data_IF_514679362254
#
_entry.id   IF_514679362254
#
_cell.length_a   1.000
_cell.length_b   1.000
_cell.length_c   1.000
_cell.angle_alpha   90.00
_cell.angle_beta   90.00
_cell.angle_gamma   90.00
#
_symmetry.space_group_name_H-M   'P 1'
#
loop_
_entity.id
_entity.type
_entity.pdbx_description
1 polymer ?
#
# COMPACT_ATOMS: atom_id res chain seq x y z
N UNK A 1 8.81 -50.16 3.98
CA UNK A 1 8.72 -49.22 3.07
C UNK A 1 8.00 -47.97 3.30
N UNK A 2 7.29 -47.48 4.68
CA UNK A 2 6.84 -46.00 5.02
C UNK A 2 7.34 -45.68 5.60
N UNK A 3 8.62 -46.17 6.23
CA UNK A 3 9.45 -45.14 6.98
C UNK A 3 10.65 -44.46 5.68
N UNK A 4 11.00 -45.14 4.51
CA UNK A 4 11.54 -44.42 3.71
C UNK A 4 10.75 -43.67 2.92
N UNK A 5 9.76 -43.52 2.38
CA UNK A 5 8.75 -42.77 1.96
C UNK A 5 8.69 -41.34 2.76
N UNK A 6 8.52 -41.48 4.21
CA UNK A 6 8.53 -40.30 4.98
C UNK A 6 9.89 -39.42 5.05
N UNK A 7 11.19 -39.93 4.83
CA UNK A 7 12.33 -39.56 4.40
C UNK A 7 12.93 -38.84 3.10
N UNK A 8 11.96 -39.86 2.27
CA UNK A 8 11.98 -39.02 1.01
C UNK A 8 11.52 -37.75 0.81
N UNK A 9 9.87 -37.40 1.29
CA UNK A 9 9.24 -36.62 1.12
C UNK A 9 9.56 -35.32 2.11
N UNK A 10 10.83 -35.73 3.51
CA UNK A 10 11.46 -34.65 4.19
C UNK A 10 12.79 -34.27 3.34
N UNK A 11 13.71 -34.49 2.67
CA UNK A 11 14.15 -34.14 1.72
C UNK A 11 13.66 -33.24 0.68
N UNK A 12 12.60 -33.46 0.43
CA UNK A 12 12.01 -32.92 -0.71
C UNK A 12 11.57 -31.37 -0.05
N UNK A 13 11.44 -30.93 1.52
CA UNK A 13 11.27 -29.64 1.62
C UNK A 13 12.35 -29.08 2.11
N UNK A 14 13.55 -29.54 1.98
CA UNK A 14 14.81 -28.91 2.39
C UNK A 14 15.68 -28.45 1.19
N UNK A 15 14.94 -28.66 0.20
CA UNK A 15 15.60 -28.55 -1.42
C UNK A 15 14.91 -26.71 -1.94
N UNK A 16 14.08 -26.49 -1.24
CA UNK A 16 13.54 -24.89 -1.33
C UNK A 16 15.26 -23.44 -1.69
N UNK A 17 14.61 -22.95 -3.05
CA UNK A 17 15.73 -22.07 -3.03
C UNK A 17 15.95 -21.00 -1.72
N UNK A 18 16.63 -20.93 -0.56
CA UNK A 18 16.59 -20.05 0.13
C UNK A 18 16.72 -18.99 -1.09
N UNK A 19 15.62 -17.90 -1.05
CA UNK A 19 16.43 -16.53 -1.91
C UNK A 19 16.47 -15.80 -0.17
N UNK A 20 17.53 -15.40 -0.39
CA UNK A 20 18.56 -13.97 0.39
C UNK A 20 17.99 -13.21 -0.04
N UNK A 21 17.33 -12.14 0.45
CA UNK A 21 16.96 -10.60 0.70
C UNK A 21 17.33 -10.37 -1.16
N UNK A 22 16.91 -10.06 -1.84
CA UNK A 22 16.94 -8.36 -2.49
C UNK A 22 18.35 -7.89 -1.93
N UNK A 23 18.89 -7.72 -3.15
CA UNK A 23 19.85 -6.51 -3.01
C UNK A 23 19.02 -5.34 -3.29
N UNK A 24 18.64 -4.81 -1.44
CA UNK A 24 18.57 -3.16 -1.95
C UNK A 24 19.56 -2.65 -1.78
N UNK A 25 19.69 -1.76 -3.00
CA UNK A 25 20.77 -0.84 -3.76
C UNK A 25 21.30 -0.12 -2.41
N UNK A 26 21.30 -0.27 -1.51
CA UNK A 26 22.23 0.60 -0.61
C UNK A 26 23.29 1.56 -2.25
N UNK A 27 22.59 2.61 -2.02
CA UNK A 27 23.36 3.46 -3.25
C UNK A 27 24.97 3.03 -3.04
N UNK A 28 25.53 1.95 -3.37
CA UNK A 28 27.26 2.24 -3.99
C UNK A 28 27.57 3.23 -3.41
N UNK A 29 28.13 3.74 -2.57
CA UNK A 29 29.00 5.22 -2.50
C UNK A 29 29.56 5.25 -3.72
N UNK A 30 28.95 6.65 -4.62
CA UNK A 30 29.33 6.32 -5.95
C UNK A 30 30.38 7.94 -5.32
N UNK A 31 31.13 7.82 -6.10
CA UNK A 31 32.26 8.85 -6.08
C UNK A 31 31.51 10.04 -6.99
N UNK A 32 30.59 10.80 -6.64
CA UNK A 32 29.49 11.15 -7.35
C UNK A 32 28.74 11.97 -6.77
N UNK A 33 28.29 12.97 -7.96
CA UNK A 33 27.99 14.69 -7.84
C UNK A 33 26.69 14.12 -6.27
N UNK A 34 27.29 15.01 -5.24
CA UNK A 34 26.56 15.24 -3.85
C UNK A 34 25.65 16.01 -3.96
N UNK A 35 24.16 16.43 -3.37
CA UNK A 35 23.25 17.35 -3.78
C UNK A 35 22.64 17.56 -2.02
N UNK A 36 22.97 19.01 -1.75
CA UNK A 36 22.11 19.36 -0.38
C UNK A 36 21.22 20.72 -0.44
N UNK A 37 20.69 19.88 -0.11
CA UNK A 37 18.78 20.33 -0.57
C UNK A 37 18.72 21.51 1.27
N UNK A 38 18.55 22.72 0.30
CA UNK A 38 17.95 23.86 1.22
C UNK A 38 16.71 23.92 1.67
N UNK A 39 15.76 24.27 0.31
CA UNK A 39 14.45 24.14 0.40
C UNK A 39 13.56 23.86 -0.11
N UNK A 40 12.48 22.98 0.21
CA UNK A 40 11.74 22.15 -0.38
C UNK A 40 10.11 22.42 0.22
N UNK A 41 9.34 23.23 -0.24
CA UNK A 41 8.00 23.61 -0.17
C UNK A 41 7.51 24.17 -0.99
N UNK A 42 6.06 23.90 -0.69
CA UNK A 42 4.72 24.28 -1.57
C UNK A 42 4.23 25.42 -0.80
N UNK A 43 3.79 26.66 -1.29
CA UNK A 43 3.12 28.10 -0.53
C UNK A 43 2.13 26.94 -0.53
N UNK A 44 1.52 27.91 0.51
CA UNK A 44 -0.18 27.53 1.28
C UNK A 44 -1.72 27.91 0.38
N UNK A 45 -1.30 29.44 -0.63
CA UNK A 45 -2.32 29.75 -1.55
C UNK A 45 -2.06 29.72 -2.63
N UNK A 46 -2.57 29.55 -3.49
CA UNK A 46 -3.13 29.56 -4.48
C UNK A 46 -2.64 30.79 -5.63
N UNK A 47 -1.58 30.79 -6.86
CA UNK A 47 -1.14 29.31 -7.25
C UNK A 47 -0.05 28.88 -6.28
N UNK A 48 -0.29 27.10 -6.31
CA UNK A 48 0.74 26.39 -5.46
C UNK A 48 2.08 26.37 -6.57
N UNK A 49 2.82 27.23 -5.99
CA UNK A 49 4.20 27.01 -6.03
C UNK A 49 5.18 26.24 -5.43
N UNK A 50 5.84 25.08 -6.31
CA UNK A 50 6.65 24.82 -5.05
C UNK A 50 8.28 25.46 -5.83
N UNK A 51 8.81 25.51 -4.05
CA UNK A 51 10.26 26.64 -3.92
C UNK A 51 11.17 25.43 -3.56
N UNK A 52 12.03 25.35 -5.20
CA UNK A 52 12.98 24.25 -4.10
C UNK A 52 14.43 25.09 -4.95
N UNK A 53 15.28 24.90 -3.57
CA UNK A 53 16.84 25.60 -3.60
C UNK A 53 17.83 24.50 -3.14
N UNK A 54 18.85 24.33 -3.87
CA UNK A 54 19.87 23.08 -3.54
C UNK A 54 21.21 23.50 -3.77
N UNK A 55 22.30 23.23 -3.33
CA UNK A 55 23.51 23.01 -3.63
C UNK A 55 24.09 21.75 -4.44
N UNK A 56 24.94 21.46 -5.20
CA UNK A 56 25.48 20.85 -5.88
C UNK A 56 27.44 20.64 -5.38
N UNK A 57 27.99 19.16 -5.40
CA UNK A 57 29.61 19.63 -4.91
C UNK A 57 30.41 20.02 -5.89
N UNK A 58 29.70 19.88 -7.53
CA UNK A 58 30.28 20.41 -8.46
C UNK A 58 29.11 21.38 -9.28
N UNK A 59 29.90 21.85 -10.64
CA UNK A 59 28.99 23.17 -11.64
C UNK A 59 28.40 21.90 -12.35
N UNK A 60 26.98 21.99 -12.69
CA UNK A 60 26.17 20.68 -13.28
C UNK A 60 24.97 21.57 -13.93
N UNK A 61 24.59 21.30 -14.98
CA UNK A 61 23.06 21.55 -15.38
C UNK A 61 21.95 20.49 -14.54
N UNK A 62 21.24 21.04 -13.83
CA UNK A 62 19.87 20.42 -13.06
C UNK A 62 18.65 20.41 -13.62
N UNK A 63 18.01 19.13 -13.68
CA UNK A 63 16.39 19.02 -13.64
C UNK A 63 15.92 18.11 -12.36
N UNK A 64 14.64 18.48 -12.11
CA UNK A 64 13.69 18.04 -11.10
C UNK A 64 12.30 16.45 -11.95
N UNK A 65 12.47 15.17 -11.10
CA UNK A 65 11.69 14.55 -11.44
C UNK A 65 10.85 14.45 -10.30
N UNK A 66 9.59 15.26 -10.30
CA UNK A 66 7.97 14.93 -9.38
C UNK A 66 7.72 13.79 -9.59
N UNK A 67 7.13 12.95 -8.45
CA UNK A 67 6.51 11.60 -8.82
C UNK A 67 6.65 10.65 -9.74
N UNK A 68 8.27 10.82 -10.21
CA UNK A 68 8.34 10.05 -11.25
C UNK A 68 7.73 10.16 -12.38
N UNK A 69 7.16 11.54 -12.87
CA UNK A 69 6.06 11.67 -13.71
C UNK A 69 6.39 12.89 -14.41
N UNK A 70 6.52 14.15 -13.54
CA UNK A 70 6.64 15.26 -13.94
C UNK A 70 8.34 15.88 -14.04
N UNK A 71 8.92 15.92 -15.31
CA UNK A 71 10.23 16.43 -15.16
C UNK A 71 10.16 18.06 -15.50
N UNK A 72 10.81 18.65 -14.83
CA UNK A 72 11.49 20.36 -15.07
C UNK A 72 12.86 20.45 -14.78
N UNK A 73 13.45 21.43 -15.78
CA UNK A 73 14.72 22.01 -15.87
C UNK A 73 14.52 23.16 -15.00
N UNK A 74 15.99 22.88 -13.95
CA UNK A 74 15.65 23.87 -13.29
C UNK A 74 16.79 25.27 -13.21
N UNK A 75 18.09 24.51 -14.06
CA UNK A 75 19.10 25.54 -14.37
C UNK A 75 19.18 25.16 -15.73
N UNK A 76 19.30 26.13 -16.57
CA UNK A 76 19.86 26.41 -18.17
C UNK A 76 21.45 26.59 -17.98
N UNK A 77 21.90 26.57 -17.33
CA UNK A 77 23.34 26.88 -16.99
C UNK A 77 24.41 26.01 -16.13
N UNK A 78 25.31 26.28 -16.58
CA UNK A 78 25.80 25.22 -15.37
C UNK A 78 26.42 25.78 -14.44
N UNK A 79 25.73 25.40 -12.94
CA UNK A 79 26.07 26.42 -12.05
C UNK A 79 26.43 25.58 -10.67
N UNK A 80 26.78 25.70 -9.82
CA UNK A 80 26.50 24.62 -8.17
C UNK A 80 25.06 25.39 -7.75
N UNK A 81 25.17 26.60 -7.57
CA UNK A 81 23.69 26.85 -6.54
C UNK A 81 22.35 26.59 -7.77
N UNK A 82 21.64 26.01 -7.34
CA UNK A 82 19.97 26.14 -8.26
C UNK A 82 19.22 26.37 -7.53
N UNK A 83 17.79 27.21 -7.75
CA UNK A 83 16.61 27.73 -7.49
C UNK A 83 15.98 27.63 -8.81
N UNK A 84 14.76 26.78 -8.42
CA UNK A 84 13.39 26.72 -9.06
C UNK A 84 12.33 27.24 -8.38
N UNK A 85 11.53 27.47 -9.54
CA UNK A 85 9.98 27.90 -8.98
C UNK A 85 9.08 27.48 -9.72
N UNK A 86 8.19 26.18 -9.65
CA UNK A 86 7.23 25.03 -10.87
C UNK A 86 5.83 25.68 -9.58
N UNK A 87 5.43 25.78 -10.81
CA UNK A 87 3.72 25.71 -10.81
C UNK A 87 3.53 24.24 -10.51
N UNK A 88 2.51 23.67 -9.73
CA UNK A 88 1.90 22.63 -9.79
C UNK A 88 0.95 22.82 -9.33
N UNK A 89 0.11 23.77 -9.68
CA UNK A 89 -1.17 23.70 -9.36
C UNK A 89 -2.29 22.81 -10.52
N UNK A 90 -1.51 22.85 -11.55
CA UNK A 90 -2.33 21.93 -12.71
C UNK A 90 -1.84 20.38 -12.60
N UNK A 91 -1.01 19.75 -11.59
CA UNK A 91 -0.72 18.53 -11.53
C UNK A 91 -1.42 17.54 -10.86
N UNK A 92 -1.46 16.23 -10.80
CA UNK A 92 -2.53 15.51 -10.11
C UNK A 92 -1.50 14.49 -9.02
N UNK A 93 -1.48 14.79 -7.72
CA UNK A 93 -0.63 13.73 -7.35
C UNK A 93 -1.78 13.00 -6.51
N UNK A 94 -1.55 11.29 -6.19
CA UNK A 94 -1.95 10.84 -5.31
C UNK A 94 -2.06 10.61 -3.80
N UNK A 95 -0.50 10.67 -3.49
CA UNK A 95 -0.09 11.05 -1.80
C UNK A 95 -0.16 12.10 -1.36
N UNK A 96 -0.36 13.07 -0.06
CA UNK A 96 -0.07 14.30 0.15
C UNK A 96 1.35 14.49 0.26
N UNK A 97 2.30 13.23 0.44
CA UNK A 97 3.54 13.48 0.13
C UNK A 97 4.16 12.97 -1.00
N UNK A 98 4.34 14.07 -1.51
CA UNK A 98 5.15 13.62 -3.46
C UNK A 98 6.44 13.77 -3.07
N UNK A 99 7.05 12.56 -3.63
CA UNK A 99 8.45 12.48 -3.90
C UNK A 99 8.89 12.98 -5.25
N UNK A 100 10.27 13.74 -5.08
CA UNK A 100 11.04 14.11 -6.10
C UNK A 100 12.39 13.53 -6.14
N UNK A 101 13.45 13.24 -7.11
CA UNK A 101 14.44 13.18 -7.73
C UNK A 101 14.99 14.41 -8.08
N UNK A 102 16.56 14.98 -7.69
CA UNK A 102 16.98 16.13 -8.36
C UNK A 102 18.04 15.40 -9.61
N UNK A 103 17.85 15.05 -10.61
CA UNK A 103 18.94 15.18 -11.72
C UNK A 103 19.77 16.07 -12.55
N UNK A 104 21.21 15.59 -12.09
CA UNK A 104 22.15 16.67 -12.21
C UNK A 104 22.87 15.95 -13.71
N UNK A 105 23.56 16.74 -14.52
CA UNK A 105 23.60 16.64 -15.59
C UNK A 105 25.22 17.19 -15.72
N UNK A 106 26.65 16.74 -15.49
CA UNK A 106 27.77 17.09 -15.54
C UNK A 106 28.29 17.84 -16.68
N UNK A 107 29.15 18.45 -17.14
CA UNK A 107 30.06 18.77 -18.29
C UNK A 107 30.59 18.03 -18.74
N UNK A 108 30.84 16.77 -18.84
CA UNK A 108 30.75 15.69 -19.46
C UNK A 108 30.03 14.99 -20.06
N UNK A 109 28.92 15.68 -19.86
CA UNK A 109 27.21 14.51 -20.06
C UNK A 109 26.86 13.59 -19.45
N UNK A 110 27.23 13.09 -18.25
CA UNK A 110 27.14 12.32 -17.50
C UNK A 110 26.27 12.56 -16.53
N UNK A 111 25.32 11.95 -16.46
CA UNK A 111 23.74 12.03 -15.65
C UNK A 111 24.20 11.11 -14.28
N UNK A 112 23.25 12.17 -13.32
CA UNK A 112 23.54 11.12 -11.68
C UNK A 112 22.71 11.86 -10.73
N UNK A 113 21.93 10.76 -10.06
CA UNK A 113 20.67 11.03 -9.92
C UNK A 113 20.79 11.18 -8.00
N UNK A 114 20.00 12.06 -7.33
CA UNK A 114 20.15 12.37 -5.99
C UNK A 114 19.27 11.54 -5.13
N UNK A 115 19.56 10.82 -4.03
CA UNK A 115 18.29 10.46 -3.16
C UNK A 115 16.97 11.06 -3.31
N UNK A 116 16.01 10.18 -3.01
CA UNK A 116 14.74 10.93 -3.09
C UNK A 116 14.19 11.75 -1.81
N UNK A 117 13.82 12.68 -1.94
CA UNK A 117 13.27 13.68 -1.40
C UNK A 117 11.36 13.68 -1.38
N UNK A 118 10.94 14.61 -0.13
CA UNK A 118 9.87 14.39 -0.30
C UNK A 118 9.74 15.83 0.29
N UNK A 119 8.02 16.35 -0.32
CA UNK A 119 7.61 17.82 0.32
C UNK A 119 6.41 17.39 0.53
N UNK A 120 5.53 17.67 1.35
CA UNK A 120 4.40 17.82 1.45
C UNK A 120 3.30 18.52 1.11
N UNK A 121 2.12 18.47 0.51
CA UNK A 121 1.17 18.79 -0.22
C UNK A 121 0.46 19.70 0.46
N UNK A 122 0.09 21.41 0.68
CA UNK A 122 -0.93 21.81 1.59
C UNK A 122 -2.57 21.41 1.75
N UNK A 123 -2.64 20.99 0.62
CA UNK A 123 -3.90 20.28 0.25
C UNK A 123 -3.79 18.47 0.32
N UNK A 124 -5.29 18.17 0.33
CA UNK A 124 -5.37 16.75 0.60
C UNK A 124 -5.55 16.27 -1.15
N UNK A 125 -4.74 15.65 -1.66
CA UNK A 125 -5.00 14.95 -2.70
C UNK A 125 -6.27 14.21 -3.07
N UNK A 126 -6.68 14.13 -4.31
CA UNK A 126 -8.26 13.37 -5.06
C UNK A 126 -7.18 11.51 -5.12
N UNK A 127 -7.87 11.10 -3.73
CA UNK A 127 -8.01 9.71 -4.23
C UNK A 127 -8.53 9.52 -4.92
N UNK A 128 -8.36 8.78 -6.00
CA UNK A 128 -9.10 8.12 -7.07
C UNK A 128 -9.61 6.59 -6.97
N UNK A 129 -8.51 5.77 -6.07
CA UNK A 129 -9.13 4.72 -5.86
C UNK A 129 -9.22 4.17 -4.55
N UNK A 130 -10.44 4.15 -4.17
CA UNK A 130 -10.81 3.96 -2.73
C UNK A 130 -11.40 2.63 -2.83
N UNK A 131 -11.06 1.39 -2.27
CA UNK A 131 -11.32 0.26 -1.68
C UNK A 131 -13.09 0.54 -1.82
N UNK A 132 -13.91 0.06 -2.82
CA UNK A 132 -15.26 0.25 -2.85
C UNK A 132 -16.01 0.20 -1.65
N UNK A 133 -16.57 0.63 -0.87
CA UNK A 133 -17.59 0.69 0.28
C UNK A 133 -18.44 -0.43 0.24
N UNK A 134 -19.09 -0.73 -0.66
CA UNK A 134 -19.45 -2.24 -1.06
C UNK A 134 -18.92 -3.95 -0.70
N UNK A 135 -17.48 -3.52 -0.76
CA UNK A 135 -16.70 -4.76 -0.27
C UNK A 135 -16.65 -4.72 0.83
N UNK A 136 -16.71 -3.60 1.72
CA UNK A 136 -16.21 -2.91 3.11
C UNK A 136 -17.49 -3.61 3.90
N UNK A 137 -18.71 -3.41 3.89
CA UNK A 137 -19.91 -3.78 3.99
C UNK A 137 -20.04 -5.47 3.79
N UNK A 138 -19.93 -5.71 2.21
CA UNK A 138 -20.17 -6.95 2.03
C UNK A 138 -19.11 -8.04 2.83
N UNK A 139 -18.21 -8.00 3.11
CA UNK A 139 -17.28 -8.83 3.84
C UNK A 139 -17.88 -8.64 5.15
N UNK A 140 -17.91 -7.63 5.97
CA UNK A 140 -18.28 -7.39 7.34
C UNK A 140 -19.65 -7.90 7.53
N UNK A 141 -20.60 -7.63 6.57
CA UNK A 141 -22.44 -8.52 6.71
C UNK A 141 -22.13 -9.82 6.42
N UNK A 142 -21.05 -10.64 5.66
CA UNK A 142 -21.22 -11.78 5.38
C UNK A 142 -21.08 -13.26 6.97
N UNK A 143 -20.26 -12.09 7.87
CA UNK A 143 -19.96 -12.75 9.08
C UNK A 143 -21.10 -13.22 9.97
N UNK A 144 -21.85 -12.07 9.50
CA UNK A 144 -23.28 -12.16 10.69
C UNK A 144 -24.42 -13.00 9.56
N UNK A 145 -24.09 -13.46 8.21
CA UNK A 145 -25.11 -14.03 7.28
C UNK A 145 -24.59 -15.55 8.10
N UNK A 146 -23.14 -15.99 8.22
CA UNK A 146 -22.77 -17.85 7.88
C UNK A 146 -23.36 -18.40 9.53
N UNK A 147 -23.85 -19.26 9.71
CA UNK A 147 -24.15 -20.53 10.84
C UNK A 147 -22.60 -20.92 11.41
N UNK A 148 -22.61 -20.74 12.90
CA UNK A 148 -21.54 -21.34 12.93
C UNK A 148 -21.42 -22.87 13.28
N UNK A 149 -21.00 -23.89 12.85
CA UNK A 149 -20.46 -25.06 12.56
C UNK A 149 -20.35 -25.42 14.67
N UNK A 150 -20.90 -26.37 14.79
CA UNK A 150 -20.77 -26.96 16.21
C UNK A 150 -20.65 -28.99 15.84
N UNK A 151 -19.90 -29.23 17.03
CA UNK A 151 -20.46 -30.43 17.53
C UNK A 151 -20.95 -30.52 19.23
N UNK A 152 -21.63 -31.53 19.21
CA UNK A 152 -22.36 -31.18 20.47
C UNK A 152 -22.47 -33.09 20.83
N UNK A 153 -21.75 -33.44 21.58
CA UNK A 153 -21.71 -35.00 22.10
C UNK A 153 -22.89 -34.98 23.18
N UNK A 154 -23.53 -35.57 22.88
CA UNK A 154 -24.52 -35.75 24.19
C UNK A 154 -25.59 -37.23 24.00
N UNK A 155 -24.72 -38.27 25.06
CA UNK A 155 -25.42 -39.58 25.59
C UNK A 155 -24.74 -40.59 24.30
N UNK A 156 -23.41 -40.27 24.36
CA UNK A 156 -22.45 -41.37 23.25
C UNK A 156 -22.84 -41.11 22.12
N UNK A 157 -23.80 -40.26 21.34
CA UNK A 157 -24.29 -39.86 19.65
C UNK A 157 -24.15 -38.69 19.79
N UNK A 158 -22.94 -38.41 18.67
CA UNK A 158 -22.05 -37.57 18.16
C UNK A 158 -22.98 -36.28 17.41
N UNK A 159 -23.63 -35.50 17.51
CA UNK A 159 -24.78 -34.55 16.73
C UNK A 159 -23.69 -33.18 16.07
N UNK A 160 -23.86 -32.98 14.84
CA UNK A 160 -23.38 -31.73 14.44
C UNK A 160 -24.81 -30.66 14.45
N UNK A 161 -24.21 -29.29 14.95
CA UNK A 161 -25.05 -28.22 15.24
C UNK A 161 -24.82 -26.77 14.17
N UNK A 162 -25.51 -26.40 14.46
CA UNK A 162 -25.25 -25.05 13.13
C UNK A 162 -25.91 -24.08 14.01
N UNK A 163 -25.39 -23.42 14.64
CA UNK A 163 -25.79 -21.97 15.63
C UNK A 163 -25.86 -20.87 14.89
N UNK A 164 -27.00 -19.71 15.08
CA UNK A 164 -26.75 -18.64 14.70
C UNK A 164 -26.82 -17.55 15.85
N UNK A 165 -26.70 -16.21 16.01
CA UNK A 165 -26.74 -15.59 17.86
C UNK A 165 -27.73 -14.59 17.15
N UNK A 166 -28.24 -14.42 15.58
CA UNK A 166 -29.44 -13.14 15.31
C UNK A 166 -30.22 -13.77 14.57
N UNK A 167 -31.60 -13.96 14.93
CA UNK A 167 -32.34 -14.41 14.43
C UNK A 167 -32.95 -13.27 12.97
N UNK A 168 -32.68 -14.24 11.74
CA UNK A 168 -33.00 -13.64 10.03
C UNK A 168 -34.25 -13.71 9.94
N UNK A 169 -35.06 -14.33 10.24
CA UNK A 169 -36.03 -14.71 10.27
C UNK A 169 -36.87 -14.80 11.30
N UNK A 170 -38.57 -13.46 11.24
CA UNK A 170 -39.17 -13.50 12.51
C UNK A 170 -40.32 -13.73 11.85
N UNK A 171 -41.28 -14.95 12.34
CA UNK A 171 -42.81 -15.11 11.91
C UNK A 171 -43.33 -14.29 13.09
N UNK A 172 -44.32 -12.51 12.38
CA UNK A 172 -45.09 -12.31 13.76
C UNK A 172 -46.45 -12.81 13.14
N UNK A 173 -47.49 -13.55 13.82
CA UNK A 173 -48.72 -14.19 13.70
C UNK A 173 -49.70 -13.07 14.87
N UNK A 174 -50.67 -12.91 13.87
CA UNK A 174 -51.48 -12.11 14.69
C UNK A 174 -52.78 -12.66 15.51
N UNK A 175 -52.91 -14.62 15.78
CA UNK A 175 -53.74 -14.83 16.43
C UNK A 175 -53.01 -15.86 17.04
N UNK A 176 -53.26 -16.46 18.60
CA UNK A 176 -52.75 -17.48 19.18
C UNK A 176 -52.44 -18.47 18.41
N UNK A 177 -51.08 -18.49 17.93
CA UNK A 177 -50.57 -20.25 17.91
C UNK A 177 -49.63 -20.51 18.69
N UNK A 178 -50.52 -21.81 19.31
CA UNK A 178 -49.68 -22.99 20.77
C UNK A 178 -48.51 -23.41 19.81
N UNK A 179 -47.31 -22.70 19.27
CA UNK A 179 -45.99 -23.45 18.72
C UNK A 179 -45.72 -24.37 19.59
N UNK A 180 -45.70 -25.89 20.06
CA UNK A 180 -44.89 -26.98 20.96
C UNK A 180 -44.06 -26.68 19.76
N UNK A 181 -42.48 -26.36 20.00
CA UNK A 181 -41.45 -27.02 19.71
C UNK A 181 -41.28 -28.36 19.70
N UNK A 182 -42.03 -29.16 20.03
CA UNK A 182 -41.13 -30.96 20.04
C UNK A 182 -39.89 -30.64 19.23
N UNK A 183 -38.95 -30.97 19.30
CA UNK A 183 -37.59 -31.36 18.96
C UNK A 183 -37.70 -32.70 18.88
N UNK A 184 -38.19 -32.96 18.16
CA UNK A 184 -38.53 -34.57 17.73
C UNK A 184 -38.37 -34.91 16.74
N UNK A 185 -37.01 -36.02 15.97
CA UNK A 185 -36.75 -36.52 14.92
C UNK A 185 -36.82 -35.53 13.52
N UNK A 186 -35.65 -35.68 13.18
CA UNK A 186 -34.90 -35.35 11.85
C UNK A 186 -34.50 -36.91 11.57
N UNK A 187 -35.73 -37.32 10.59
CA UNK A 187 -35.24 -38.44 10.06
C UNK A 187 -34.42 -38.43 8.41
N UNK A 188 -33.75 -39.01 8.34
CA UNK A 188 -33.58 -39.72 6.95
C UNK A 188 -32.68 -41.19 7.25
#
# INVERSE_FOLDING_TARGET
MKKLFLLSILSLVFSQPIFTQDEFETDVDSIGMEVFLIDAYVKQEPPYIFILSFYTSEVCLSNVIIDNKYEYVVSNGISEAHSAKIDITALKFLDKNVSFIIETIDSSGKKSKSESFEFDLPYEPMISEGSSIWTLCLFAGSVFVLPMPGLMDYSSIGYYTLTKEIPIISFRSKRELSFRIRCNRIYL
#
